data_IF_779491436052
#
_entry.id   IF_779491436052
#
_cell.length_a   1.000
_cell.length_b   1.000
_cell.length_c   1.000
_cell.angle_alpha   90.00
_cell.angle_beta   90.00
_cell.angle_gamma   90.00
#
_symmetry.space_group_name_H-M   'P 1'
#
loop_
_entity.id
_entity.type
_entity.pdbx_description
1 polymer ?
#
# COMPACT_ATOMS: atom_id res chain seq x y z
N UNK A 1 -2.09 -6.30 13.72
CA UNK A 1 -2.07 -5.21 13.31
C UNK A 1 -2.90 -5.56 11.99
N UNK A 2 -3.99 -4.56 11.65
CA UNK A 2 -4.95 -4.35 10.84
C UNK A 2 -4.60 -2.88 10.12
N UNK A 3 -5.31 -3.00 9.13
CA UNK A 3 -6.11 -1.57 8.15
C UNK A 3 -7.17 -0.70 8.77
N UNK A 4 -8.07 -1.29 9.97
CA UNK A 4 -9.13 -0.51 10.47
C UNK A 4 -9.08 0.87 10.75
N UNK A 5 -7.73 1.25 10.84
CA UNK A 5 -7.98 3.01 11.27
C UNK A 5 -7.47 3.56 9.87
N UNK A 6 -6.91 2.78 8.71
CA UNK A 6 -6.83 3.80 7.97
C UNK A 6 -7.34 4.06 6.99
N UNK A 7 -7.16 5.62 6.59
CA UNK A 7 -8.14 6.18 5.88
C UNK A 7 -8.01 4.92 4.02
N UNK A 8 -8.87 5.26 3.39
CA UNK A 8 -9.63 4.12 2.17
C UNK A 8 -8.85 4.78 1.16
N UNK A 9 -7.26 3.80 0.58
CA UNK A 9 -6.40 3.82 -0.45
C UNK A 9 -7.83 4.61 -1.55
N UNK A 10 -7.28 5.71 -2.62
CA UNK A 10 -7.38 6.27 -3.46
C UNK A 10 -7.00 5.41 -5.16
N UNK A 11 -7.60 4.79 -5.85
CA UNK A 11 -6.91 3.98 -6.73
C UNK A 11 -7.95 4.55 -8.29
N UNK A 12 -8.75 5.39 -7.68
CA UNK A 12 -9.69 5.95 -9.15
C UNK A 12 -9.85 7.51 -9.76
N UNK A 13 -8.83 7.88 -9.50
CA UNK A 13 -8.71 9.33 -10.12
C UNK A 13 -8.86 8.86 -11.34
N UNK A 14 -10.05 10.18 -12.12
CA UNK A 14 -10.20 10.50 -13.69
C UNK A 14 -9.28 12.05 -13.59
N UNK A 15 -9.08 11.64 -15.18
CA UNK A 15 -8.31 13.19 -15.94
C UNK A 15 -9.66 13.90 -15.46
N UNK A 16 -10.68 14.07 -15.15
CA UNK A 16 -12.05 14.85 -14.96
C UNK A 16 -11.58 15.38 -12.93
N UNK A 17 -11.96 14.27 -12.24
CA UNK A 17 -11.10 14.35 -11.15
C UNK A 17 -10.07 16.01 -11.31
N UNK A 18 -9.00 15.85 -11.88
CA UNK A 18 -7.99 16.44 -12.19
C UNK A 18 -8.56 17.94 -12.64
N UNK A 19 -9.22 18.14 -14.03
CA UNK A 19 -9.50 19.08 -14.52
C UNK A 19 -11.03 19.68 -13.24
N UNK A 20 -10.96 19.50 -13.03
CA UNK A 20 -12.12 19.90 -12.18
C UNK A 20 -11.88 20.68 -10.92
N UNK A 21 -10.80 20.02 -10.85
CA UNK A 21 -9.88 20.03 -9.29
C UNK A 21 -10.34 20.03 -7.63
N UNK A 22 -11.08 18.69 -8.40
CA UNK A 22 -11.88 17.77 -7.13
C UNK A 22 -10.64 17.53 -5.71
N UNK A 23 -10.53 17.98 -4.92
CA UNK A 23 -9.94 17.03 -3.75
C UNK A 23 -9.40 16.03 -3.90
N UNK A 24 -9.86 14.90 -4.55
CA UNK A 24 -9.80 13.26 -5.23
C UNK A 24 -8.68 13.73 -6.32
N UNK A 25 -8.12 14.96 -6.99
CA UNK A 25 -7.71 15.03 -8.10
C UNK A 25 -6.61 15.12 -7.85
N UNK A 26 -6.53 16.18 -6.52
CA UNK A 26 -5.63 16.83 -6.32
C UNK A 26 -4.22 15.65 -5.31
N UNK A 27 -3.22 15.84 -5.77
CA UNK A 27 -1.86 15.04 -4.95
C UNK A 27 -1.66 16.17 -4.20
N UNK A 28 -2.05 16.18 -2.70
CA UNK A 28 -1.39 16.69 -1.73
C UNK A 28 -1.08 16.30 -0.63
N UNK A 29 -1.05 17.18 0.37
CA UNK A 29 -0.05 16.32 1.48
C UNK A 29 -1.07 15.40 2.61
N UNK A 30 -2.23 15.26 2.01
CA UNK A 30 -3.18 13.90 2.81
C UNK A 30 -3.07 12.58 1.98
N UNK A 31 -2.66 12.95 0.92
CA UNK A 31 -2.39 12.32 0.28
C UNK A 31 -1.41 11.25 0.36
N UNK A 32 0.14 11.54 0.51
CA UNK A 32 1.30 11.40 1.06
C UNK A 32 1.13 10.75 2.50
N UNK A 33 0.38 11.56 3.08
CA UNK A 33 0.43 11.02 4.74
C UNK A 33 -0.61 9.34 4.55
N UNK A 34 -1.26 9.29 4.13
CA UNK A 34 -2.61 8.17 3.55
C UNK A 34 -1.11 6.98 2.96
N UNK A 35 -0.58 7.17 2.16
CA UNK A 35 0.45 6.57 1.53
C UNK A 35 1.47 5.63 2.39
N UNK A 36 2.04 7.22 3.36
CA UNK A 36 2.78 6.85 4.24
C UNK A 36 2.39 6.16 5.32
N UNK A 37 1.10 6.06 5.82
CA UNK A 37 0.28 4.91 7.14
C UNK A 37 0.50 3.69 6.48
N UNK A 38 0.01 3.75 5.18
CA UNK A 38 -0.07 1.99 4.75
C UNK A 38 1.50 1.52 4.43
N UNK A 39 2.39 2.34 4.15
CA UNK A 39 4.02 1.79 4.43
C UNK A 39 4.18 1.25 5.56
N UNK A 40 3.97 2.03 6.41
CA UNK A 40 4.11 1.98 7.89
C UNK A 40 3.21 0.76 8.44
N UNK A 41 2.03 0.81 8.03
CA UNK A 41 1.17 -0.86 8.32
C UNK A 41 2.12 -2.00 7.98
N UNK A 42 2.37 -1.81 6.78
CA UNK A 42 2.68 -3.19 5.28
C UNK A 42 4.43 -3.41 6.09
N UNK A 43 5.06 -2.68 6.18
CA UNK A 43 6.78 -3.01 7.01
C UNK A 43 6.42 -3.38 8.15
N UNK A 44 5.42 -3.02 9.31
CA UNK A 44 5.16 -3.75 10.58
C UNK A 44 4.78 -4.83 10.33
N UNK A 45 3.27 -4.92 9.72
CA UNK A 45 3.32 -6.58 9.59
C UNK A 45 4.09 -7.68 8.81
N UNK A 46 5.27 -7.36 7.98
CA UNK A 46 5.53 -8.20 7.45
C UNK A 46 6.86 -8.01 7.69
N UNK A 47 7.39 -7.26 9.21
CA UNK A 47 8.85 -7.59 9.82
C UNK A 47 9.87 -6.60 8.73
N UNK A 48 9.85 -5.96 8.01
CA UNK A 48 10.57 -4.76 7.57
C UNK A 48 10.66 -3.83 8.37
N UNK A 49 11.85 -2.98 8.50
CA UNK A 49 12.02 -2.00 8.80
C UNK A 49 12.46 -0.46 7.90
N UNK A 50 11.60 -0.63 7.38
CA UNK A 50 11.15 0.99 6.99
C UNK A 50 10.81 2.40 7.34
N UNK A 51 11.38 3.28 6.81
CA UNK A 51 11.25 4.80 7.45
C UNK A 51 10.23 5.37 6.47
N UNK A 52 9.71 6.01 6.64
CA UNK A 52 8.40 7.33 6.07
C UNK A 52 9.17 8.45 6.45
N UNK A 53 9.30 9.54 5.36
CA UNK A 53 9.25 11.18 5.53
C UNK A 53 8.08 11.93 5.90
N UNK A 54 7.99 12.14 7.12
CA UNK A 54 6.59 12.76 7.42
C UNK A 54 6.35 14.43 6.32
N UNK A 55 5.24 14.48 5.94
CA UNK A 55 5.11 15.52 5.88
C UNK A 55 3.75 16.52 5.86
N UNK A 56 3.66 18.05 6.44
CA UNK A 56 3.27 18.45 7.35
C UNK A 56 2.22 19.49 6.37
N UNK A 57 1.11 19.99 6.82
CA UNK A 57 0.26 21.05 5.88
C UNK A 57 1.46 22.50 5.55
N UNK A 58 1.29 22.73 4.15
CA UNK A 58 1.93 24.18 3.79
C UNK A 58 3.61 23.48 2.91
N UNK A 59 3.53 22.40 3.12
CA UNK A 59 4.83 21.90 2.70
C UNK A 59 4.74 22.08 1.15
N UNK A 60 5.30 21.99 0.14
CA UNK A 60 5.06 21.71 -1.57
C UNK A 60 5.49 19.82 -1.33
N UNK A 61 4.87 19.46 -2.12
CA UNK A 61 5.30 18.16 -2.82
C UNK A 61 6.25 18.10 -3.69
N UNK A 62 7.65 17.18 -2.74
CA UNK A 62 8.85 17.47 -3.64
C UNK A 62 8.98 15.95 -4.17
N UNK A 63 10.26 16.10 -5.53
CA UNK A 63 10.32 15.06 -6.02
C UNK A 63 11.30 13.54 -4.92
N UNK A 64 11.69 14.45 -4.31
CA UNK A 64 12.47 12.98 -3.13
C UNK A 64 11.57 12.43 -2.25
N UNK A 65 10.50 13.11 -2.00
CA UNK A 65 9.38 13.15 -1.62
C UNK A 65 8.89 11.52 -1.91
N UNK A 66 8.22 11.90 -3.41
CA UNK A 66 8.44 11.16 -4.41
C UNK A 66 8.75 9.66 -4.51
N UNK A 67 10.25 9.91 -4.64
CA UNK A 67 11.27 8.78 -4.93
C UNK A 67 11.38 8.24 -3.29
N UNK A 68 11.28 8.93 -2.06
CA UNK A 68 10.94 7.93 -0.54
C UNK A 68 10.04 6.81 -1.04
N UNK A 69 8.50 7.53 -1.50
CA UNK A 69 7.59 6.49 -1.46
C UNK A 69 8.02 5.40 -2.40
N UNK A 70 8.43 5.72 -3.61
CA UNK A 70 8.54 4.87 -4.46
C UNK A 70 9.86 3.75 -4.14
N UNK A 71 10.67 3.89 -3.62
CA UNK A 71 11.60 3.25 -2.43
C UNK A 71 11.22 2.15 -1.80
N UNK A 72 10.37 2.74 -0.91
CA UNK A 72 10.05 2.01 0.01
C UNK A 72 8.76 0.87 -0.52
N UNK A 73 7.92 1.47 -1.32
CA UNK A 73 6.49 0.33 -2.47
C UNK A 73 7.59 -0.62 -2.78
N UNK A 74 8.65 -0.40 -3.49
CA UNK A 74 9.44 -1.63 -4.03
C UNK A 74 10.02 -2.54 -3.30
N UNK A 75 10.83 -2.02 -1.89
CA UNK A 75 11.24 -3.05 -0.48
C UNK A 75 9.70 -4.29 -0.47
N UNK A 76 9.04 -3.17 -0.06
CA UNK A 76 7.17 -4.22 0.54
C UNK A 76 7.18 -4.80 -0.87
N UNK A 77 7.47 -4.91 -2.04
CA UNK A 77 6.86 -5.76 -3.04
C UNK A 77 7.75 -6.23 -3.43
N UNK A 78 9.10 -6.33 -3.03
CA UNK A 78 10.34 -7.35 -3.30
C UNK A 78 9.90 -8.33 -1.81
N UNK A 79 9.29 -7.94 -0.87
CA UNK A 79 9.27 -9.08 0.60
C UNK A 79 7.87 -9.60 0.34
N UNK A 80 7.11 -9.73 -0.14
CA UNK A 80 5.99 -10.16 -0.36
C UNK A 80 5.50 -10.04 -1.92
N UNK A 81 4.15 -10.85 -1.65
CA UNK A 81 3.62 -11.13 -3.44
C UNK A 81 2.09 -10.26 -3.96
N UNK A 82 2.08 -10.08 -4.80
CA UNK A 82 0.87 -9.37 -5.86
C UNK A 82 0.39 -9.83 -6.68
N UNK A 83 -0.84 -10.08 -6.85
CA UNK A 83 -1.47 -10.40 -8.37
C UNK A 83 -0.70 -10.09 -9.44
N UNK A 84 -0.47 -10.46 -10.31
CA UNK A 84 -0.20 -10.71 -12.02
C UNK A 84 -0.39 -9.57 -12.72
N UNK A 85 -1.44 -9.07 -12.29
CA UNK A 85 -1.72 -7.20 -13.01
C UNK A 85 -1.89 -6.59 -12.30
N UNK A 86 -1.05 -6.40 -11.01
CA UNK A 86 -0.93 -5.39 -10.31
C UNK A 86 0.03 -4.50 -10.98
N UNK A 87 -0.07 -3.27 -11.28
CA UNK A 87 0.62 -2.33 -12.15
C UNK A 87 2.11 -1.92 -12.13
N UNK A 88 3.12 -1.93 -12.76
CA UNK A 88 4.50 -1.96 -12.06
C UNK A 88 4.84 -0.28 -11.18
N UNK A 89 5.52 -0.64 -10.29
CA UNK A 89 5.82 0.15 -9.63
C UNK A 89 6.22 2.05 -10.52
N UNK A 90 5.61 2.91 -10.57
CA UNK A 90 6.26 3.88 -11.12
C UNK A 90 7.61 4.84 -11.11
N UNK A 91 7.81 5.54 -12.15
CA UNK A 91 8.67 6.62 -11.61
C UNK A 91 8.68 8.11 -11.27
N UNK A 92 9.24 8.84 -11.09
CA UNK A 92 9.24 10.08 -10.50
C UNK A 92 9.06 11.04 -11.02
N UNK A 93 9.27 10.52 -12.30
CA UNK A 93 9.41 11.78 -13.28
C UNK A 93 7.78 11.82 -14.04
N UNK A 94 7.56 13.15 -14.43
CA UNK A 94 6.00 13.94 -14.90
C UNK A 94 4.93 12.94 -14.14
N UNK A 95 5.36 13.33 -12.51
CA UNK A 95 3.89 12.68 -11.74
C UNK A 95 2.61 13.06 -12.06
N UNK A 96 1.79 12.17 -12.37
CA UNK A 96 0.30 12.10 -12.85
C UNK A 96 -0.80 11.54 -12.01
N UNK A 97 -1.77 11.97 -12.21
CA UNK A 97 -2.63 10.97 -11.79
C UNK A 97 -2.58 9.18 -12.02
N UNK A 98 -2.27 9.35 -12.88
CA UNK A 98 -1.94 7.88 -13.01
C UNK A 98 -1.01 7.09 -12.27
N UNK A 99 -0.08 7.92 -11.82
CA UNK A 99 1.22 7.01 -11.43
C UNK A 99 0.63 7.01 -9.80
N UNK A 100 -0.58 8.33 -9.61
CA UNK A 100 -0.81 8.61 -8.28
C UNK A 100 -1.34 6.72 -7.81
N UNK A 101 -2.50 6.81 -9.13
CA UNK A 101 -3.50 5.59 -8.73
C UNK A 101 -2.72 4.05 -8.15
N UNK A 102 -1.47 4.34 -9.92
CA UNK A 102 -0.97 2.62 -9.50
C UNK A 102 0.08 2.32 -8.09
N UNK A 103 0.28 3.84 -7.30
CA UNK A 103 1.00 3.12 -6.55
C UNK A 103 0.13 2.94 -5.23
N UNK A 104 -1.47 3.68 -5.26
CA UNK A 104 -2.14 2.91 -4.29
C UNK A 104 -2.45 1.84 -4.73
N UNK A 105 -2.66 1.30 -5.92
CA UNK A 105 -3.18 -0.20 -6.12
C UNK A 105 -2.11 -0.86 -5.84
N UNK A 106 -1.12 -0.58 -5.79
CA UNK A 106 0.32 -1.65 -5.59
C UNK A 106 -0.08 -1.66 -3.98
N UNK A 107 0.12 -0.97 -3.45
CA UNK A 107 -0.56 -0.60 -1.70
C UNK A 107 -1.44 -1.60 -1.38
N UNK A 108 -2.71 -1.34 -2.27
CA UNK A 108 -4.14 -2.64 -2.11
C UNK A 108 -3.82 -3.69 -2.55
N UNK A 109 -2.97 -3.90 -3.48
CA UNK A 109 -2.59 -5.41 -4.09
C UNK A 109 -2.22 -6.18 -2.71
N UNK A 110 -1.01 -5.54 -2.33
CA UNK A 110 -0.22 -5.63 -0.84
C UNK A 110 -0.60 -6.14 0.35
N UNK A 111 -1.79 -5.39 0.32
CA UNK A 111 -2.93 -5.30 1.90
C UNK A 111 -3.59 -6.99 1.36
N UNK A 112 -4.39 -6.58 -0.01
CA UNK A 112 -5.46 -7.70 0.02
C UNK A 112 -4.78 -9.34 0.09
N UNK A 113 -3.35 -9.69 -0.38
CA UNK A 113 -2.69 -10.27 -0.72
C UNK A 113 -2.32 -10.81 1.29
N UNK A 114 -2.18 -10.05 2.11
CA UNK A 114 -1.77 -9.68 3.44
C UNK A 114 -2.85 -10.52 3.96
N UNK A 115 -4.02 -9.70 3.87
CA UNK A 115 -5.30 -10.11 4.37
C UNK A 115 -6.09 -11.78 4.17
N UNK A 116 -5.71 -12.15 2.80
CA UNK A 116 -5.76 -13.42 2.42
C UNK A 116 -5.08 -14.16 3.72
N UNK A 117 -3.84 -13.89 3.26
CA UNK A 117 -2.98 -14.49 4.21
C UNK A 117 -3.25 -15.24 5.07
N UNK A 118 -3.68 -14.41 6.24
CA UNK A 118 -4.65 -14.36 7.41
C UNK A 118 -4.94 -15.26 7.84
N UNK A 119 -6.28 -15.16 6.48
CA UNK A 119 -7.26 -15.83 6.88
C UNK A 119 -7.15 -17.34 6.19
N UNK A 120 -6.20 -17.72 5.55
CA UNK A 120 -5.59 -19.24 5.46
C UNK A 120 -5.44 -19.96 6.46
N UNK A 121 -4.22 -18.66 6.98
CA UNK A 121 -3.70 -19.36 8.34
C UNK A 121 -4.44 -19.60 9.27
N UNK A 122 -5.64 -18.80 9.95
CA UNK A 122 -6.82 -18.54 10.27
C UNK A 122 -7.74 -20.22 10.59
N UNK A 123 -7.40 -20.36 9.27
CA UNK A 123 -8.48 -22.16 8.87
C UNK A 123 -7.22 -23.17 9.18
N UNK A 124 -5.86 -22.88 8.74
CA UNK A 124 -5.37 -24.48 9.25
C UNK A 124 -4.99 -24.31 10.62
N UNK A 125 -5.04 -23.41 10.65
CA UNK A 125 -4.92 -23.69 12.76
C UNK A 125 -5.74 -24.53 13.29
N UNK A 126 -7.26 -23.93 12.75
CA UNK A 126 -8.50 -24.67 13.57
C UNK A 126 -8.19 -26.11 12.75
N UNK A 127 -8.04 -25.80 12.21
CA UNK A 127 -8.09 -27.80 11.70
C UNK A 127 -7.08 -28.52 11.86
N UNK A 128 -6.34 -28.11 12.72
CA UNK A 128 -5.05 -28.89 13.53
C UNK A 128 -4.99 -29.32 14.67
N UNK A 129 -6.25 -28.70 15.27
CA UNK A 129 -6.20 -29.09 16.52
C UNK A 129 -6.23 -30.16 17.18
N UNK A 130 -5.83 -31.25 16.98
CA UNK A 130 -5.63 -32.80 17.29
C UNK A 130 -4.56 -32.99 16.46
N UNK A 131 -4.39 -32.12 15.63
CA UNK A 131 -4.05 -31.72 15.44
C UNK A 131 -3.45 -31.78 15.23
N UNK A 132 -3.13 -32.21 14.86
CA UNK A 132 -2.60 -31.80 14.67
C UNK A 132 -2.96 -32.01 13.69
N UNK A 133 -3.24 -32.23 12.86
CA UNK A 133 -3.49 -32.16 12.69
C UNK A 133 -2.99 -31.63 11.87
N UNK A 134 -2.54 -32.61 11.53
CA UNK A 134 -2.45 -31.84 10.75
C UNK A 134 -2.70 -31.49 9.66
N UNK A 135 -1.81 -31.58 8.54
CA UNK A 135 -2.30 -30.62 8.09
C UNK A 135 -1.32 -30.62 7.18
N UNK A 136 -1.35 -31.17 6.60
CA UNK A 136 -0.84 -30.87 6.25
C UNK A 136 0.05 -30.44 6.77
N UNK A 137 -0.14 -30.63 6.96
CA UNK A 137 0.03 -30.77 7.33
C UNK A 137 0.15 -30.71 8.29
N UNK A 138 -0.21 -30.73 8.30
CA UNK A 138 -0.36 -30.62 9.16
C UNK A 138 -0.27 -30.29 9.42
#
# INVERSE_FOLDING_TARGET
MNNSNLDPLITDRTEQDVATGTKKGFYNVSDIQRINSYIEYLSGVLGLNLTVTDVFLGQALTRAQIDDIISNVNSIRAAWYVASDTPQTPIAVNWDYVKANNIEKILKALDEFYQSTQIDKLYSGTFRAGHQIKFRGA
#
